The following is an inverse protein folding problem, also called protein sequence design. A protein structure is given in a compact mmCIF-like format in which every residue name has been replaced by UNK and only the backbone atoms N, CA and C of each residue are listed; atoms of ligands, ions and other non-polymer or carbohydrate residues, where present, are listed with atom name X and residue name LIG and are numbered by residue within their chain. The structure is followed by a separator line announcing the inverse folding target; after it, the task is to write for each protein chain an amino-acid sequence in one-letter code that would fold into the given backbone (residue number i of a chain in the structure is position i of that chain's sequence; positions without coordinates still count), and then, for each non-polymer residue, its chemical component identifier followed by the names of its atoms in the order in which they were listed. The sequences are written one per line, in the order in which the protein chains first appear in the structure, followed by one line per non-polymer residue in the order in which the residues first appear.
data_IF_665056151770
#
_entry.id   IF_665056151770
#
_cell.length_a   1.000
_cell.length_b   1.000
_cell.length_c   1.000
_cell.angle_alpha   90.00
_cell.angle_beta   90.00
_cell.angle_gamma   90.00
#
_symmetry.space_group_name_H-M   'P 1'
#
loop_
_entity.id
_entity.type
_entity.pdbx_description
1 polymer ?
#
# COMPACT_ATOMS: atom_id res chain seq x y z
N UNK A 1 -21.43 -30.17 18.71
CA UNK A 1 -21.79 -28.96 18.55
C UNK A 1 -21.05 -28.95 17.22
N UNK A 2 -22.10 -27.76 16.42
CA UNK A 2 -21.52 -27.95 14.99
C UNK A 2 -20.73 -26.97 14.79
N UNK A 3 -19.91 -27.16 14.16
CA UNK A 3 -18.76 -25.64 13.75
C UNK A 3 -19.88 -25.43 12.55
N UNK A 4 -19.09 -24.03 12.84
CA UNK A 4 -19.99 -22.89 12.03
C UNK A 4 -18.72 -22.20 11.17
N UNK A 5 -18.77 -21.80 9.48
CA UNK A 5 -17.64 -21.31 9.83
C UNK A 5 -18.33 -20.07 8.68
N UNK A 6 -17.37 -18.80 8.27
CA UNK A 6 -17.85 -17.46 7.73
C UNK A 6 -18.27 -17.71 6.63
N UNK A 7 -19.46 -17.96 5.66
CA UNK A 7 -19.39 -18.17 4.59
C UNK A 7 -18.62 -16.88 3.29
N UNK A 8 -18.41 -15.84 4.11
CA UNK A 8 -17.68 -14.83 3.14
C UNK A 8 -15.73 -15.24 3.30
N UNK A 9 -14.91 -15.53 4.27
CA UNK A 9 -13.84 -15.80 4.46
C UNK A 9 -13.37 -17.28 5.09
N UNK A 10 -14.33 -18.42 5.29
CA UNK A 10 -14.21 -19.57 5.76
C UNK A 10 -13.34 -19.86 7.29
N UNK A 11 -13.29 -18.38 8.40
CA UNK A 11 -12.89 -18.98 9.54
C UNK A 11 -14.16 -19.60 10.10
N UNK A 12 -13.50 -19.79 11.35
CA UNK A 12 -14.30 -20.43 12.28
C UNK A 12 -14.77 -19.60 13.29
N UNK A 13 -16.16 -19.64 13.31
CA UNK A 13 -17.03 -18.96 14.02
C UNK A 13 -17.34 -19.44 15.54
N UNK A 14 -17.22 -18.88 16.71
CA UNK A 14 -17.80 -19.24 17.80
C UNK A 14 -19.70 -19.31 17.68
N UNK A 15 -20.19 -20.32 18.41
CA UNK A 15 -21.55 -20.71 18.51
C UNK A 15 -22.19 -19.42 18.50
N UNK A 16 -21.70 -18.25 19.55
CA UNK A 16 -22.85 -17.16 19.61
C UNK A 16 -22.05 -15.78 18.81
N UNK A 17 -21.47 -15.71 18.14
CA UNK A 17 -20.58 -14.97 16.86
C UNK A 17 -21.75 -14.72 16.05
N UNK A 18 -22.61 -12.86 16.06
CA UNK A 18 -23.00 -12.17 15.44
C UNK A 18 -22.68 -11.55 13.83
N UNK A 19 -20.83 -11.31 14.33
CA UNK A 19 -19.99 -11.27 12.99
C UNK A 19 -19.13 -12.07 13.31
N UNK A 20 -18.22 -11.84 11.93
CA UNK A 20 -17.05 -12.26 11.95
C UNK A 20 -15.63 -11.80 12.23
N UNK A 21 -14.95 -11.81 13.12
CA UNK A 21 -14.26 -11.48 13.94
C UNK A 21 -12.99 -11.35 13.03
N UNK A 22 -12.57 -11.91 12.12
CA UNK A 22 -11.77 -11.60 11.00
C UNK A 22 -11.99 -11.23 9.70
N UNK A 23 -13.24 -10.65 9.24
CA UNK A 23 -13.44 -9.74 7.72
C UNK A 23 -14.70 -9.15 8.15
N UNK A 24 -15.39 -9.10 9.36
CA UNK A 24 -16.54 -7.80 9.89
C UNK A 24 -17.92 -8.98 9.02
N UNK A 25 -18.32 -9.83 8.60
CA UNK A 25 -19.19 -10.04 7.58
C UNK A 25 -19.94 -10.16 8.91
N UNK A 26 -21.54 -9.96 8.42
CA UNK A 26 -22.74 -9.91 9.40
C UNK A 26 -23.44 -11.93 9.25
N UNK A 27 -23.85 -12.61 10.40
CA UNK A 27 -23.66 -13.95 10.42
C UNK A 27 -24.84 -14.08 10.76
N UNK A 28 -25.84 -12.87 10.64
CA UNK A 28 -27.47 -13.44 10.26
C UNK A 28 -28.16 -13.73 9.52
N UNK A 29 -28.38 -15.58 9.55
CA UNK A 29 -28.89 -16.34 8.95
C UNK A 29 -30.39 -15.65 8.35
N UNK A 30 -30.83 -15.36 7.19
CA UNK A 30 -31.85 -15.47 6.29
C UNK A 30 -32.55 -16.73 6.53
N UNK A 31 -33.22 -16.29 7.53
CA UNK A 31 -34.62 -17.14 8.15
C UNK A 31 -35.40 -15.83 8.37
N UNK A 32 -36.56 -16.14 6.43
CA UNK A 32 -37.16 -15.21 6.70
C UNK A 32 -38.64 -15.39 7.64
N UNK A 33 -38.75 -14.39 8.54
CA UNK A 33 -39.81 -14.02 8.77
C UNK A 33 -40.93 -13.39 7.71
N UNK A 34 -42.01 -13.54 7.25
CA UNK A 34 -42.84 -12.54 6.51
C UNK A 34 -43.30 -11.30 7.69
N UNK A 35 -42.72 -10.34 6.97
CA UNK A 35 -43.34 -9.35 7.78
C UNK A 35 -44.69 -8.87 7.34
N UNK A 36 -45.89 -9.09 8.23
CA UNK A 36 -47.18 -8.73 7.83
C UNK A 36 -47.61 -7.29 7.34
N UNK A 37 -47.93 -7.10 6.41
CA UNK A 37 -48.47 -5.66 6.06
C UNK A 37 -49.21 -5.04 6.81
N UNK A 38 -48.75 -4.25 7.08
CA UNK A 38 -50.03 -2.73 7.72
C UNK A 38 -51.19 -2.73 6.66
N UNK A 39 -52.59 -2.92 6.97
CA UNK A 39 -53.56 -2.91 6.85
C UNK A 39 -53.85 -1.35 6.72
N UNK A 40 -54.40 -0.84 5.48
CA UNK A 40 -54.75 0.13 5.36
C UNK A 40 -56.61 -0.01 5.87
N UNK A 41 -56.61 0.92 6.95
CA UNK A 41 -57.93 1.27 6.96
C UNK A 41 -58.47 2.91 6.51
N UNK A 42 -59.30 2.50 5.69
CA UNK A 42 -60.55 3.30 5.31
C UNK A 42 -60.42 5.33 5.85
N UNK A 43 -61.53 5.65 4.82
CA UNK A 43 -61.57 6.56 3.92
C UNK A 43 -62.36 7.97 4.79
N UNK A 44 -61.50 9.05 4.50
CA UNK A 44 -62.20 10.97 4.79
C UNK A 44 -62.25 11.48 3.41
N UNK A 45 -63.29 12.03 3.19
CA UNK A 45 -64.10 12.67 2.20
C UNK A 45 -63.89 14.24 1.36
N UNK A 46 -63.69 14.12 0.11
CA UNK A 46 -64.23 15.21 0.00
C UNK A 46 -62.92 16.17 -0.23
N UNK A 47 -62.27 16.88 -1.28
CA UNK A 47 -61.86 18.19 -1.97
C UNK A 47 -62.06 18.32 -3.28
N UNK A 48 -62.73 19.04 -3.93
CA UNK A 48 -63.21 19.25 -5.55
C UNK A 48 -62.12 19.19 -6.08
N UNK A 49 -62.78 18.54 -7.23
CA UNK A 49 -61.74 18.18 -8.60
C UNK A 49 -61.63 19.75 -9.29
N UNK A 50 -60.51 20.10 -9.50
CA UNK A 50 -60.01 21.47 -10.34
C UNK A 50 -59.60 20.29 -11.95
N UNK A 51 -60.37 20.79 -12.69
CA UNK A 51 -60.60 20.30 -13.78
C UNK A 51 -59.14 21.18 -14.83
N UNK A 52 -58.28 20.12 -15.22
CA UNK A 52 -57.20 20.79 -15.94
C UNK A 52 -58.00 20.64 -17.47
N UNK A 53 -57.41 21.53 -18.36
CA UNK A 53 -57.84 21.05 -19.97
C UNK A 53 -57.40 19.86 -20.63
N UNK A 54 -57.75 19.49 -21.26
CA UNK A 54 -57.44 18.33 -22.45
C UNK A 54 -56.50 18.65 -22.98
N UNK A 55 -55.31 18.12 -22.89
CA UNK A 55 -54.19 17.87 -23.66
C UNK A 55 -54.42 17.16 -25.46
N UNK A 56 -54.00 17.99 -26.14
CA UNK A 56 -54.49 16.85 -27.78
C UNK A 56 -53.37 15.62 -27.31
N UNK A 57 -54.24 14.48 -28.10
CA UNK A 57 -53.54 13.33 -28.75
C UNK A 57 -52.36 13.47 -29.06
N UNK A 58 -51.36 13.38 -28.79
CA UNK A 58 -50.38 13.08 -29.20
C UNK A 58 -50.29 11.88 -29.87
N UNK A 59 -49.87 11.16 -31.02
CA UNK A 59 -49.55 9.86 -31.96
C UNK A 59 -48.63 9.29 -31.42
N UNK A 60 -49.30 7.85 -31.05
CA UNK A 60 -48.31 7.02 -30.40
C UNK A 60 -47.07 6.77 -31.44
N UNK A 61 -46.26 7.49 -30.97
CA UNK A 61 -44.73 7.28 -32.12
C UNK A 61 -44.28 5.31 -32.22
N UNK A 62 -44.66 4.90 -32.84
CA UNK A 62 -43.89 3.09 -33.20
C UNK A 62 -42.05 3.56 -32.10
N UNK A 63 -42.30 2.72 -31.19
CA UNK A 63 -41.15 2.81 -30.67
C UNK A 63 -39.99 1.66 -31.50
N UNK A 64 -38.76 2.20 -32.16
CA UNK A 64 -37.96 1.73 -33.31
C UNK A 64 -38.01 0.50 -31.99
N UNK A 65 -37.86 -0.31 -33.21
CA UNK A 65 -37.33 -2.43 -32.14
C UNK A 65 -36.02 -1.75 -31.82
N UNK A 66 -35.83 -2.08 -30.50
CA UNK A 66 -34.10 -1.44 -29.78
C UNK A 66 -33.64 -2.92 -29.56
N UNK A 67 -33.90 -3.58 -30.16
CA UNK A 67 -33.50 -5.48 -29.88
C UNK A 67 -32.03 -5.52 -30.54
N UNK A 68 -32.00 -4.35 -31.65
CA UNK A 68 -30.76 -4.35 -32.15
C UNK A 68 -29.16 -3.76 -31.48
N UNK A 69 -29.78 -2.42 -30.44
CA UNK A 69 -28.92 -2.19 -29.92
C UNK A 69 -28.26 -2.69 -28.25
N UNK A 70 -29.08 -3.90 -27.43
CA UNK A 70 -28.58 -3.75 -26.77
C UNK A 70 -27.63 -5.04 -27.12
N UNK A 71 -27.11 -6.13 -28.51
CA UNK A 71 -26.07 -6.42 -28.91
C UNK A 71 -25.31 -6.04 -29.70
N UNK A 72 -25.39 -4.55 -30.35
CA UNK A 72 -24.28 -3.83 -30.23
C UNK A 72 -23.06 -3.43 -28.88
N UNK A 73 -23.77 -3.07 -27.94
CA UNK A 73 -23.72 -3.01 -26.60
C UNK A 73 -22.55 -4.16 -26.18
N UNK A 74 -23.37 -5.17 -26.24
CA UNK A 74 -22.43 -6.85 -25.22
C UNK A 74 -21.49 -7.12 -26.62
N UNK A 75 -21.51 -6.69 -27.35
CA UNK A 75 -20.10 -7.16 -28.22
C UNK A 75 -18.88 -6.50 -28.20
N UNK A 76 -19.61 -4.73 -27.96
CA UNK A 76 -18.75 -3.71 -27.80
C UNK A 76 -17.44 -3.83 -26.69
N UNK A 77 -18.58 -5.20 -25.89
CA UNK A 77 -17.80 -5.29 -24.18
C UNK A 77 -17.13 -6.77 -24.16
N UNK A 78 -17.68 -7.72 -24.47
CA UNK A 78 -17.51 -8.98 -24.63
C UNK A 78 -15.92 -9.33 -25.59
N UNK A 79 -16.16 -8.72 -26.94
CA UNK A 79 -15.14 -9.05 -27.47
C UNK A 79 -13.83 -8.50 -27.06
N UNK A 80 -13.45 -7.33 -26.25
CA UNK A 80 -12.16 -6.82 -25.97
C UNK A 80 -12.22 -7.94 -24.60
N UNK A 81 -13.13 -8.07 -23.87
CA UNK A 81 -13.04 -9.68 -22.98
C UNK A 81 -12.73 -10.37 -22.85
N UNK A 82 -12.91 -11.39 -24.04
CA UNK A 82 -13.17 -12.36 -24.67
C UNK A 82 -11.35 -12.53 -25.32
N UNK A 83 -11.07 -11.78 -26.26
CA UNK A 83 -9.55 -11.40 -26.39
C UNK A 83 -8.64 -11.09 -25.07
N UNK A 84 -8.96 -10.01 -24.08
CA UNK A 84 -7.99 -10.45 -22.69
C UNK A 84 -8.51 -11.89 -21.94
N UNK A 85 -9.47 -12.24 -21.92
CA UNK A 85 -9.30 -13.75 -21.32
C UNK A 85 -8.38 -14.88 -22.26
N UNK A 86 -8.33 -15.07 -23.68
CA UNK A 86 -7.41 -15.35 -24.46
C UNK A 86 -6.44 -15.33 -24.92
N UNK A 87 -5.61 -13.92 -24.05
CA UNK A 87 -4.68 -13.40 -24.27
C UNK A 87 -4.17 -13.82 -22.98
N UNK A 88 -5.18 -13.73 -21.56
CA UNK A 88 -4.69 -14.03 -20.51
C UNK A 88 -3.42 -15.50 -20.40
N UNK A 89 -3.13 -15.96 -21.05
CA UNK A 89 -2.39 -17.24 -20.79
C UNK A 89 -1.38 -17.56 -22.06
N UNK A 90 -0.10 -16.31 -21.98
CA UNK A 90 1.16 -16.07 -22.32
C UNK A 90 1.70 -16.79 -21.22
N UNK A 91 2.26 -17.81 -21.86
CA UNK A 91 3.00 -19.12 -21.14
C UNK A 91 4.55 -18.33 -21.81
N UNK A 92 4.98 -18.21 -20.25
CA UNK A 92 6.60 -17.62 -20.39
C UNK A 92 7.26 -19.79 -19.94
N UNK A 93 8.25 -19.41 -20.50
CA UNK A 93 9.31 -20.66 -20.30
C UNK A 93 10.43 -20.14 -19.64
N UNK A 94 11.18 -20.56 -19.15
CA UNK A 94 12.42 -20.62 -18.29
C UNK A 94 13.22 -20.49 -19.53
N UNK A 95 13.90 -19.51 -19.90
CA UNK A 95 15.25 -19.51 -20.84
C UNK A 95 16.72 -19.47 -20.17
N UNK A 96 16.82 -19.03 -18.75
CA UNK A 96 18.08 -19.22 -18.23
C UNK A 96 18.12 -18.47 -17.11
N UNK A 97 19.67 -18.70 -16.55
CA UNK A 97 19.78 -18.02 -14.98
C UNK A 97 21.26 -17.06 -15.56
N UNK A 98 21.06 -15.63 -14.65
CA UNK A 98 22.46 -15.25 -14.61
C UNK A 98 23.14 -14.97 -13.42
N UNK A 99 24.03 -15.20 -12.89
CA UNK A 99 24.47 -15.16 -11.52
C UNK A 99 25.82 -13.73 -11.96
N UNK A 100 25.51 -12.74 -10.91
CA UNK A 100 26.71 -11.91 -10.61
C UNK A 100 26.96 -11.81 -8.67
N UNK A 101 28.00 -11.51 -8.96
CA UNK A 101 28.69 -11.43 -7.75
C UNK A 101 29.95 -10.27 -7.02
N UNK A 102 30.01 -9.67 -5.99
CA UNK A 102 30.54 -8.33 -5.82
C UNK A 102 31.41 -9.10 -4.47
N UNK A 103 32.54 -9.45 -4.60
CA UNK A 103 33.59 -9.72 -3.65
C UNK A 103 34.36 -9.32 -2.86
N UNK A 104 33.97 -8.02 -2.54
CA UNK A 104 34.90 -7.06 -1.74
C UNK A 104 34.21 -6.72 -0.22
N UNK A 105 34.69 -7.49 0.93
CA UNK A 105 34.14 -6.55 1.87
C UNK A 105 34.59 -5.72 2.36
N UNK A 106 35.58 -4.97 1.43
CA UNK A 106 36.26 -3.66 1.74
C UNK A 106 35.62 -2.62 2.10
N UNK A 107 34.71 -2.44 1.14
CA UNK A 107 33.62 -0.96 1.25
C UNK A 107 32.46 -1.70 2.05
N UNK A 108 32.17 -1.36 3.49
CA UNK A 108 30.74 -1.42 3.85
C UNK A 108 29.54 -0.38 3.71
N UNK A 109 30.26 0.67 2.95
CA UNK A 109 28.94 1.64 2.97
C UNK A 109 28.62 1.12 1.19
N UNK A 110 27.58 1.33 0.92
CA UNK A 110 27.52 0.46 -0.24
C UNK A 110 25.75 1.81 -0.69
N UNK A 111 25.83 2.33 -2.06
CA UNK A 111 24.84 2.76 -2.64
C UNK A 111 24.01 1.98 -3.67
N UNK A 112 22.97 1.55 -3.44
CA UNK A 112 22.48 0.42 -3.96
C UNK A 112 20.82 1.01 -4.66
N UNK A 113 21.36 1.23 -5.84
CA UNK A 113 20.68 1.80 -6.67
C UNK A 113 19.50 0.95 -7.50
N UNK A 114 18.02 0.84 -7.37
CA UNK A 114 17.46 -0.47 -7.65
C UNK A 114 16.67 0.21 -8.71
N UNK A 115 16.49 0.54 -10.04
CA UNK A 115 15.48 0.77 -11.08
C UNK A 115 14.51 -0.76 -11.52
N UNK A 116 13.55 -0.82 -11.58
CA UNK A 116 12.59 -1.97 -12.09
C UNK A 116 11.79 -1.33 -12.50
N UNK A 117 11.66 -1.62 -14.14
CA UNK A 117 10.28 -0.81 -15.44
C UNK A 117 9.27 -2.37 -15.07
N UNK A 118 9.71 -3.60 -15.00
CA UNK A 118 9.07 -4.43 -15.46
C UNK A 118 9.11 -5.99 -14.81
N UNK A 119 9.75 -6.00 -13.78
CA UNK A 119 10.26 -7.56 -13.31
C UNK A 119 9.91 -7.42 -12.30
N UNK A 120 10.44 -8.90 -11.53
CA UNK A 120 10.13 -8.74 -10.07
C UNK A 120 11.50 -8.69 -9.06
N UNK A 121 11.77 -7.87 -8.31
CA UNK A 121 12.89 -8.15 -8.04
C UNK A 121 12.88 -7.92 -6.01
N UNK A 122 13.22 -9.27 -5.81
CA UNK A 122 13.68 -9.72 -4.45
C UNK A 122 14.64 -9.33 -3.86
N UNK A 123 14.96 -8.97 -2.57
CA UNK A 123 15.70 -8.42 -2.10
C UNK A 123 16.01 -9.07 -0.52
N UNK A 124 16.90 -9.70 -0.43
CA UNK A 124 17.13 -10.72 0.81
C UNK A 124 18.35 -10.28 1.61
N UNK A 125 18.65 -10.46 2.89
CA UNK A 125 19.61 -10.37 3.77
C UNK A 125 19.94 -11.82 4.10
N UNK A 126 21.16 -12.70 4.02
CA UNK A 126 21.59 -13.47 3.96
C UNK A 126 23.17 -13.60 4.62
N UNK A 127 23.07 -14.09 6.14
CA UNK A 127 24.30 -14.14 6.82
C UNK A 127 25.25 -14.94 6.45
N UNK A 128 25.05 -16.21 5.46
CA UNK A 128 25.80 -16.95 5.11
C UNK A 128 26.72 -16.65 3.71
N UNK A 129 26.15 -15.71 3.39
CA UNK A 129 27.17 -15.27 2.05
C UNK A 129 28.31 -14.40 2.55
N UNK A 130 29.56 -15.40 1.69
CA UNK A 130 30.69 -15.01 1.85
C UNK A 130 31.55 -13.88 1.05
N UNK A 131 29.96 -13.53 0.69
CA UNK A 131 30.65 -12.18 -0.21
C UNK A 131 29.83 -11.01 0.27
N UNK A 132 30.03 -9.42 -0.62
CA UNK A 132 28.65 -8.68 -0.01
C UNK A 132 27.54 -8.70 -0.25
N UNK A 133 27.48 -9.15 -1.97
CA UNK A 133 26.44 -8.88 -2.67
C UNK A 133 26.02 -9.99 -3.67
N UNK A 134 25.44 -11.03 -3.29
CA UNK A 134 24.98 -11.82 -4.63
C UNK A 134 23.72 -11.64 -5.20
N UNK A 135 23.63 -11.41 -6.33
CA UNK A 135 22.72 -11.32 -7.63
C UNK A 135 22.36 -12.36 -8.32
N UNK A 136 21.21 -12.78 -8.40
CA UNK A 136 20.92 -14.13 -9.15
C UNK A 136 19.65 -13.86 -9.88
N UNK A 137 19.70 -13.60 -11.74
CA UNK A 137 18.77 -13.28 -12.61
C UNK A 137 18.06 -14.48 -12.96
N UNK A 138 16.48 -14.67 -13.15
CA UNK A 138 16.07 -15.21 -13.76
C UNK A 138 15.31 -15.20 -14.59
N UNK A 139 15.54 -15.45 -15.90
CA UNK A 139 14.65 -15.04 -17.19
C UNK A 139 14.05 -15.56 -17.84
N UNK A 140 12.58 -15.10 -17.31
CA UNK A 140 11.35 -15.91 -18.26
C UNK A 140 11.34 -15.28 -19.96
N UNK A 141 10.51 -15.76 -20.62
CA UNK A 141 10.51 -15.08 -22.04
C UNK A 141 9.40 -15.94 -22.81
N UNK A 142 8.65 -15.98 -24.02
CA UNK A 142 8.09 -16.57 -24.51
C UNK A 142 8.53 -17.90 -25.42
N UNK A 143 8.17 -18.40 -25.88
CA UNK A 143 8.44 -20.00 -26.90
C UNK A 143 9.11 -19.40 -27.61
N UNK A 144 10.56 -19.80 -27.94
CA UNK A 144 11.84 -19.04 -29.37
C UNK A 144 12.33 -17.80 -28.83
N UNK A 145 11.53 -16.75 -27.67
CA UNK A 145 13.08 -16.17 -26.70
C UNK A 145 14.21 -16.90 -27.00
N UNK A 146 14.93 -15.64 -27.12
CA UNK A 146 16.24 -16.11 -27.07
C UNK A 146 17.56 -15.34 -25.74
N UNK A 147 17.86 -16.18 -24.49
CA UNK A 147 18.26 -15.09 -23.58
C UNK A 147 19.45 -13.80 -24.28
N UNK A 148 20.33 -13.95 -25.14
CA UNK A 148 20.95 -13.25 -25.40
C UNK A 148 20.08 -11.83 -26.24
N UNK A 149 19.07 -12.27 -26.68
CA UNK A 149 18.06 -10.76 -26.63
C UNK A 149 18.04 -9.81 -25.52
N UNK A 150 17.69 -10.80 -24.36
CA UNK A 150 17.43 -9.73 -22.90
C UNK A 150 18.45 -8.70 -22.91
N UNK A 151 18.26 -7.61 -23.73
CA UNK A 151 19.74 -6.77 -23.46
C UNK A 151 19.51 -5.86 -22.42
N UNK A 152 18.84 -5.85 -21.21
CA UNK A 152 18.17 -4.40 -20.91
C UNK A 152 18.53 -5.03 -19.08
N UNK A 153 19.51 -5.83 -18.69
CA UNK A 153 20.37 -5.44 -17.55
C UNK A 153 21.09 -4.73 -17.62
N UNK A 154 21.49 -3.98 -16.73
CA UNK A 154 22.44 -3.11 -16.72
C UNK A 154 22.86 -3.05 -15.08
N UNK A 155 24.10 -4.11 -14.97
CA UNK A 155 24.26 -4.04 -13.51
C UNK A 155 26.17 -2.94 -13.95
N UNK A 156 26.10 -2.19 -13.36
CA UNK A 156 26.86 -1.14 -13.33
C UNK A 156 27.50 -1.07 -11.76
N UNK A 157 28.68 -1.47 -11.10
CA UNK A 157 29.59 -0.82 -10.35
C UNK A 157 30.61 0.08 -11.22
N UNK A 158 30.08 1.51 -10.42
CA UNK A 158 31.02 2.06 -10.45
C UNK A 158 31.41 2.60 -9.32
N UNK A 159 33.29 2.43 -8.99
CA UNK A 159 33.92 2.48 -8.09
C UNK A 159 33.56 1.34 -7.34
N UNK A 160 33.80 1.58 -6.07
CA UNK A 160 33.90 0.54 -4.95
C UNK A 160 32.73 0.23 -4.12
N UNK A 161 31.82 1.22 -4.50
CA UNK A 161 30.53 1.73 -3.11
C UNK A 161 29.36 1.56 -3.59
N UNK A 162 29.20 1.70 -5.82
CA UNK A 162 28.18 2.12 -6.12
C UNK A 162 28.03 1.09 -6.77
N UNK A 163 26.34 0.08 -6.81
CA UNK A 163 26.16 -0.87 -7.59
C UNK A 163 24.43 -0.04 -8.11
N UNK A 164 24.73 0.10 -9.61
CA UNK A 164 23.03 0.32 -9.90
C UNK A 164 22.64 -1.48 -11.03
N UNK A 165 21.30 -1.36 -10.41
CA UNK A 165 20.61 -2.74 -10.64
C UNK A 165 19.49 -2.09 -11.42
N UNK A 166 19.82 -1.72 -12.99
CA UNK A 166 18.69 -0.75 -13.63
C UNK A 166 17.80 -2.12 -14.79
N UNK A 167 16.63 -2.18 -15.05
CA UNK A 167 15.90 -3.08 -15.85
C UNK A 167 14.76 -1.90 -16.95
N UNK A 168 15.96 -1.65 -17.84
CA UNK A 168 15.30 -0.65 -19.16
C UNK A 168 13.82 -1.86 -19.54
N UNK A 169 12.42 -1.64 -19.89
CA UNK A 169 11.50 -2.98 -20.11
C UNK A 169 11.69 -2.59 -21.53
N UNK A 170 12.95 -1.95 -22.11
CA UNK A 170 12.98 -1.76 -23.49
C UNK A 170 11.65 -1.26 -24.33
N UNK A 171 11.52 -0.87 -25.60
CA UNK A 171 10.19 -0.28 -25.76
C UNK A 171 9.23 -1.44 -26.25
N UNK A 172 8.49 -1.30 -25.18
CA UNK A 172 7.18 -2.77 -24.98
C UNK A 172 6.38 -2.36 -26.08
N UNK A 173 6.93 -2.92 -27.54
CA UNK A 173 5.77 -2.91 -28.49
C UNK A 173 4.67 -3.69 -28.47
N UNK A 174 3.14 -2.84 -27.93
CA UNK A 174 2.19 -3.63 -27.51
C UNK A 174 1.55 -4.82 -28.52
N UNK A 175 2.13 -4.60 -29.64
CA UNK A 175 1.79 -5.85 -30.87
C UNK A 175 2.14 -7.01 -30.13
N UNK A 176 1.05 -7.73 -29.73
CA UNK A 176 0.87 -8.95 -29.62
C UNK A 176 1.55 -10.30 -29.81
N UNK A 177 2.15 -9.86 -31.27
CA UNK A 177 2.98 -10.58 -31.72
C UNK A 177 4.52 -10.91 -31.33
N UNK A 178 5.08 -9.96 -30.62
CA UNK A 178 6.27 -9.53 -30.15
C UNK A 178 7.22 -10.81 -29.49
N UNK A 179 8.13 -10.92 -29.83
CA UNK A 179 8.55 -12.55 -29.45
C UNK A 179 9.89 -11.84 -28.04
N UNK A 180 10.15 -10.13 -28.20
CA UNK A 180 11.21 -9.77 -27.07
C UNK A 180 10.50 -9.17 -25.69
N UNK A 181 8.92 -9.89 -25.51
CA UNK A 181 8.74 -10.27 -24.21
C UNK A 181 9.13 -10.88 -23.28
N UNK A 182 9.97 -10.55 -22.53
CA UNK A 182 10.30 -11.34 -21.12
C UNK A 182 9.74 -10.77 -20.17
N UNK A 183 10.31 -11.49 -18.76
CA UNK A 183 9.83 -11.35 -17.41
C UNK A 183 10.66 -11.65 -16.78
N UNK A 184 11.26 -11.08 -15.62
CA UNK A 184 12.65 -10.98 -15.25
C UNK A 184 12.39 -11.23 -13.41
N UNK A 185 13.16 -12.27 -12.96
CA UNK A 185 12.77 -12.38 -11.55
C UNK A 185 14.15 -12.65 -11.48
N UNK A 186 14.32 -11.16 -10.21
CA UNK A 186 15.76 -11.39 -9.92
C UNK A 186 15.94 -11.37 -8.05
N UNK A 187 16.63 -12.29 -7.79
CA UNK A 187 17.55 -12.52 -6.44
C UNK A 187 18.46 -12.09 -5.78
N UNK A 188 18.33 -10.48 -5.02
CA UNK A 188 19.45 -10.10 -4.85
C UNK A 188 19.75 -10.53 -3.24
N UNK A 189 20.90 -10.94 -2.89
CA UNK A 189 21.22 -11.07 -1.81
C UNK A 189 22.58 -10.36 -1.03
N UNK A 190 22.37 -9.79 0.02
CA UNK A 190 23.10 -8.87 0.60
C UNK A 190 23.88 -9.69 1.97
N UNK A 191 24.90 -9.48 2.39
CA UNK A 191 25.28 -9.81 4.01
C UNK A 191 25.08 -8.66 4.96
N UNK A 192 24.46 -8.74 5.78
CA UNK A 192 24.26 -8.17 7.06
C UNK A 192 25.32 -6.72 7.38
N UNK A 193 26.51 -7.22 7.15
CA UNK A 193 27.58 -5.86 7.39
C UNK A 193 27.55 -5.07 6.67
N UNK A 194 26.76 -4.50 5.44
CA UNK A 194 26.84 -4.30 4.38
C UNK A 194 25.68 -2.87 4.91
N UNK A 195 26.66 -1.47 5.27
CA UNK A 195 25.67 -0.43 5.49
C UNK A 195 24.99 0.12 3.84
N UNK A 196 23.71 -0.17 3.92
CA UNK A 196 23.76 0.41 2.50
C UNK A 196 22.65 1.83 2.06
N UNK A 197 22.58 2.09 1.47
CA UNK A 197 21.81 3.68 0.64
C UNK A 197 20.89 2.82 0.13
N UNK A 198 19.63 2.50 0.13
CA UNK A 198 18.63 2.57 -1.09
C UNK A 198 18.12 3.53 -1.77
N UNK A 199 18.44 3.48 -2.74
CA UNK A 199 17.37 3.75 -3.99
C UNK A 199 16.74 3.06 -4.63
N UNK A 200 15.15 2.95 -4.37
CA UNK A 200 14.32 1.98 -5.12
C UNK A 200 13.88 2.54 -5.61
N UNK A 201 13.87 2.20 -7.30
CA UNK A 201 12.65 2.96 -7.93
C UNK A 201 11.36 1.62 -8.60
N UNK A 202 10.49 1.59 -8.62
CA UNK A 202 9.71 0.42 -9.48
C UNK A 202 8.83 1.02 -10.40
N UNK A 203 9.04 1.31 -11.47
CA UNK A 203 7.95 2.13 -12.70
C UNK A 203 6.94 1.34 -13.04
N UNK A 204 6.48 0.12 -13.25
CA UNK A 204 5.51 -1.03 -13.65
C UNK A 204 6.24 -2.36 -13.09
N UNK A 205 7.05 -2.38 -12.68
CA UNK A 205 7.69 -3.34 -11.70
C UNK A 205 7.06 -3.80 -10.29
N UNK A 206 7.88 -4.89 -9.77
CA UNK A 206 7.35 -4.99 -8.30
C UNK A 206 8.91 -5.25 -7.62
N UNK A 207 9.21 -4.48 -6.56
CA UNK A 207 10.62 -4.83 -6.03
C UNK A 207 9.99 -5.38 -4.36
N UNK A 208 10.49 -6.47 -3.97
CA UNK A 208 10.33 -7.12 -2.19
C UNK A 208 11.63 -6.95 -1.46
N UNK A 209 11.68 -6.24 -0.44
CA UNK A 209 13.01 -6.49 0.54
C UNK A 209 12.49 -6.80 1.90
N UNK A 210 13.21 -8.36 2.02
CA UNK A 210 13.00 -8.64 3.21
C UNK A 210 14.63 -9.05 3.99
N UNK A 211 14.41 -8.64 5.32
CA UNK A 211 15.37 -9.22 6.15
C UNK A 211 15.67 -10.45 6.97
N UNK A 212 14.60 -11.56 6.69
CA UNK A 212 14.42 -12.76 7.32
C UNK A 212 14.66 -12.62 9.00
N UNK A 213 14.96 -11.92 9.16
CA UNK A 213 15.14 -11.51 10.61
C UNK A 213 16.39 -11.32 11.16
N UNK A 214 16.96 -10.64 10.10
CA UNK A 214 18.09 -10.11 10.31
C UNK A 214 18.20 -9.12 11.44
N UNK A 215 19.02 -9.38 12.48
CA UNK A 215 19.26 -8.06 13.72
C UNK A 215 20.53 -7.12 13.22
N UNK A 216 20.68 -5.83 14.00
CA UNK A 216 21.17 -4.66 14.02
C UNK A 216 21.95 -4.56 12.03
N UNK A 217 20.21 -4.36 11.40
CA UNK A 217 20.36 -3.73 9.99
C UNK A 217 20.86 -2.05 10.01
N UNK A 218 21.83 -1.97 9.67
CA UNK A 218 21.86 -0.15 9.35
C UNK A 218 21.86 0.39 7.90
N UNK A 219 20.91 1.62 8.14
CA UNK A 219 20.58 1.81 6.60
C UNK A 219 20.37 3.30 6.91
N UNK A 220 21.54 3.74 6.00
CA UNK A 220 21.89 5.08 5.65
C UNK A 220 20.73 5.87 5.77
N UNK A 221 20.03 5.50 4.21
CA UNK A 221 19.36 6.33 3.51
C UNK A 221 17.78 5.36 3.08
N UNK A 222 17.03 5.25 3.13
CA UNK A 222 15.74 4.54 2.33
C UNK A 222 14.81 5.24 2.02
N UNK A 223 15.02 5.36 0.40
CA UNK A 223 14.78 6.19 -0.59
C UNK A 223 13.64 4.86 -1.40
N UNK A 224 12.06 5.30 -1.22
CA UNK A 224 11.44 4.05 -2.10
C UNK A 224 10.50 4.76 -2.92
N UNK A 225 10.05 4.83 -4.30
CA UNK A 225 9.49 5.55 -5.01
C UNK A 225 8.85 4.07 -6.36
N UNK A 226 7.63 5.03 -6.65
CA UNK A 226 7.05 4.20 -7.77
C UNK A 226 6.06 4.55 -8.41
N UNK A 227 6.28 4.43 -9.81
CA UNK A 227 5.33 5.24 -10.48
C UNK A 227 4.02 4.56 -10.71
N UNK A 228 4.11 3.53 -11.22
CA UNK A 228 2.67 2.40 -11.23
C UNK A 228 2.92 1.23 -10.71
N UNK A 229 4.23 0.64 -10.59
CA UNK A 229 4.54 -0.49 -9.48
C UNK A 229 4.36 -0.52 -8.71
N UNK A 230 5.38 -1.42 -7.75
CA UNK A 230 4.99 -2.00 -5.65
C UNK A 230 6.40 -2.03 -5.72
N UNK A 231 6.45 -0.94 -4.68
CA UNK A 231 7.60 -1.43 -3.96
C UNK A 231 7.18 -1.91 -2.46
N UNK A 232 8.15 -3.12 -1.74
CA UNK A 232 7.98 -3.45 -0.33
C UNK A 232 8.50 -3.74 0.33
N UNK A 233 9.07 -3.14 1.74
CA UNK A 233 10.07 -3.84 2.49
C UNK A 233 9.56 -3.98 3.60
N UNK A 234 9.88 -5.12 4.09
CA UNK A 234 9.63 -5.97 5.35
C UNK A 234 10.39 -6.07 5.69
N UNK A 235 10.37 -5.48 7.14
CA UNK A 235 11.74 -5.60 8.68
C UNK A 235 11.09 -6.28 9.73
N UNK A 236 9.79 -7.00 9.70
CA UNK A 236 9.25 -8.16 10.69
C UNK A 236 10.41 -9.31 10.92
N UNK A 237 10.38 -9.01 12.15
CA UNK A 237 11.26 -9.87 13.05
C UNK A 237 12.55 -9.59 12.96
N UNK A 238 13.23 -8.26 12.31
CA UNK A 238 14.25 -7.37 12.63
C UNK A 238 14.58 -7.21 13.78
N UNK A 239 15.37 -7.17 14.60
CA UNK A 239 15.58 -6.01 15.25
C UNK A 239 16.45 -5.01 15.70
N UNK A 240 17.39 -3.93 16.54
CA UNK A 240 18.24 -2.71 16.92
C UNK A 240 18.39 -2.44 14.84
N UNK A 241 17.26 -2.50 14.37
CA UNK A 241 17.78 -1.97 13.12
C UNK A 241 17.75 -0.14 13.06
N UNK A 242 18.62 0.45 12.53
CA UNK A 242 18.83 1.83 12.37
C UNK A 242 18.26 2.27 11.06
N UNK A 243 17.36 3.64 11.12
CA UNK A 243 18.05 3.93 9.71
C UNK A 243 17.88 6.18 9.77
N UNK A 244 18.44 6.21 9.49
CA UNK A 244 18.76 7.85 9.16
C UNK A 244 18.01 8.50 8.59
N UNK A 245 17.57 7.95 7.79
CA UNK A 245 16.95 8.85 6.57
C UNK A 245 15.71 8.07 5.81
N UNK A 246 14.56 8.49 5.79
CA UNK A 246 13.76 7.39 5.46
C UNK A 246 12.21 8.63 4.31
N UNK A 247 12.37 8.08 3.27
CA UNK A 247 11.17 8.92 2.27
C UNK A 247 10.56 7.68 0.79
N UNK A 248 9.63 7.99 1.44
CA UNK A 248 8.47 6.94 0.44
C UNK A 248 7.84 8.21 -0.53
N UNK A 249 7.72 7.55 -1.78
CA UNK A 249 6.69 8.37 -2.75
C UNK A 249 5.91 7.28 -3.35
N UNK A 250 5.20 7.62 -3.93
CA UNK A 250 4.20 6.88 -4.74
C UNK A 250 3.36 7.44 -5.72
N UNK A 251 3.58 7.86 -6.98
CA UNK A 251 2.48 8.23 -8.18
C UNK A 251 1.40 7.89 -8.02
N UNK A 252 1.29 6.41 -8.87
CA UNK A 252 0.05 5.76 -9.14
C UNK A 252 0.29 4.05 -8.73
N UNK A 253 1.81 3.83 -8.62
CA UNK A 253 1.79 2.52 -7.52
C UNK A 253 1.41 2.68 -6.33
N UNK A 254 2.43 1.45 -5.18
CA UNK A 254 1.80 1.05 -4.39
C UNK A 254 3.36 0.91 -3.41
N UNK A 255 3.22 1.75 -2.14
CA UNK A 255 4.85 1.50 -1.39
C UNK A 255 4.02 1.07 -0.07
N UNK A 256 4.92 -0.37 0.61
CA UNK A 256 4.54 -1.01 1.68
C UNK A 256 5.78 -1.06 2.37
N UNK A 257 5.53 -0.15 3.65
CA UNK A 257 6.81 -0.12 4.60
C UNK A 257 6.48 -0.51 5.72
N UNK A 258 7.08 -1.60 6.09
CA UNK A 258 6.64 -2.68 7.23
C UNK A 258 8.54 -2.54 8.69
N UNK A 259 8.11 -1.55 9.70
CA UNK A 259 9.52 -1.90 10.53
C UNK A 259 9.51 -2.54 11.70
N UNK A 260 10.11 -3.24 11.90
CA UNK A 260 10.01 -4.04 12.82
C UNK A 260 10.29 -3.54 14.30
N UNK A 261 10.17 -4.63 14.92
CA UNK A 261 10.30 -3.80 16.99
C UNK A 261 11.90 -3.81 17.22
N UNK A 262 12.27 -2.31 17.82
CA UNK A 262 13.13 -1.66 18.36
C UNK A 262 14.08 -1.47 17.31
N UNK A 263 13.25 -0.87 15.76
CA UNK A 263 13.78 0.29 15.42
C UNK A 263 14.39 1.17 15.65
N UNK A 264 15.77 1.72 15.53
CA UNK A 264 15.54 3.59 15.72
C UNK A 264 15.40 4.16 14.47
N UNK A 265 14.66 5.38 14.69
CA UNK A 265 14.87 6.03 13.56
C UNK A 265 15.67 7.42 14.06
N UNK A 266 16.48 7.69 13.18
CA UNK A 266 17.73 8.56 13.77
C UNK A 266 17.45 9.20 12.51
N UNK A 267 16.38 10.08 12.28
CA UNK A 267 16.44 11.47 11.48
C UNK A 267 15.83 12.80 12.35
N UNK A 268 15.96 13.60 11.69
CA UNK A 268 15.04 15.02 11.58
C UNK A 268 13.60 14.85 11.08
N UNK A 269 13.81 14.19 10.01
CA UNK A 269 12.71 14.40 8.96
C UNK A 269 12.30 13.06 8.49
N UNK A 270 10.91 12.63 8.20
CA UNK A 270 10.49 11.84 7.44
C UNK A 270 9.69 11.95 6.26
N UNK A 271 9.75 11.58 5.05
CA UNK A 271 8.98 12.01 3.98
C UNK A 271 7.81 11.36 3.42
N UNK A 272 6.95 11.36 3.30
CA UNK A 272 5.70 9.93 2.86
C UNK A 272 4.46 10.83 2.19
N UNK A 273 4.81 10.73 0.97
CA UNK A 273 4.18 11.25 -0.29
C UNK A 273 3.78 10.17 -1.56
N UNK A 274 2.14 10.56 -1.65
CA UNK A 274 1.66 10.03 -2.67
C UNK A 274 0.48 10.95 -3.71
N UNK A 275 0.85 10.74 -4.68
CA UNK A 275 -0.54 11.96 -5.88
C UNK A 275 -1.58 11.08 -5.88
N UNK A 276 -1.29 9.85 -6.28
CA UNK A 276 -2.77 8.77 -6.42
C UNK A 276 -2.87 7.18 -6.17
N UNK A 277 -1.36 7.20 -5.93
CA UNK A 277 -1.44 5.85 -5.42
C UNK A 277 -1.34 5.29 -3.84
N UNK A 278 -0.80 4.51 -3.14
CA UNK A 278 -1.24 4.08 -2.03
C UNK A 278 0.26 4.35 -1.34
N UNK A 279 0.36 4.23 -0.17
CA UNK A 279 1.41 4.26 0.91
C UNK A 279 0.72 3.46 2.06
N UNK A 280 1.66 1.99 2.80
CA UNK A 280 1.13 1.88 3.78
C UNK A 280 2.78 2.04 4.72
N UNK A 281 2.70 2.45 5.72
CA UNK A 281 3.86 2.41 7.00
C UNK A 281 3.08 2.08 7.52
N UNK A 282 4.22 0.36 8.29
CA UNK A 282 3.16 0.14 9.90
C UNK A 282 4.63 -0.06 10.59
N UNK A 283 4.71 0.12 12.17
CA UNK A 283 5.67 0.44 13.03
C UNK A 283 5.46 -0.32 14.29
N UNK A 284 5.77 -1.14 14.90
CA UNK A 284 5.82 -1.51 16.15
C UNK A 284 6.97 -0.98 17.09
N UNK A 285 6.91 -0.52 18.11
CA UNK A 285 7.82 -0.20 18.93
C UNK A 285 9.17 0.68 18.53
N UNK A 286 9.00 1.76 17.89
CA UNK A 286 9.37 2.57 17.12
C UNK A 286 10.62 3.19 18.07
N UNK A 287 11.28 3.75 18.14
CA UNK A 287 12.74 4.42 18.91
C UNK A 287 13.07 5.54 18.25
N UNK A 288 12.82 6.82 18.72
CA UNK A 288 13.00 7.68 17.80
C UNK A 288 13.87 8.63 19.37
N UNK A 289 15.40 8.61 19.42
CA UNK A 289 16.18 9.19 19.88
C UNK A 289 16.12 10.35 20.42
N UNK A 290 16.00 11.50 19.06
CA UNK A 290 15.48 12.87 19.08
C UNK A 290 14.39 13.23 18.43
N UNK A 291 13.91 14.64 18.50
CA UNK A 291 13.15 15.42 17.63
C UNK A 291 12.63 14.72 15.96
N UNK A 292 11.49 14.15 16.10
CA UNK A 292 11.16 13.74 14.79
C UNK A 292 10.00 14.76 14.13
N UNK A 293 10.32 15.16 12.91
CA UNK A 293 9.16 15.56 12.16
C UNK A 293 8.80 14.56 10.90
N UNK A 294 7.07 14.59 10.37
CA UNK A 294 7.01 13.37 9.45
C UNK A 294 6.19 14.31 8.97
N UNK A 295 6.63 14.44 7.33
CA UNK A 295 5.48 15.35 6.57
C UNK A 295 5.19 14.33 5.75
N UNK A 296 3.71 14.58 5.51
CA UNK A 296 2.95 13.47 5.17
C UNK A 296 1.90 13.71 3.78
N UNK A 297 1.65 13.70 2.75
CA UNK A 297 1.08 14.45 1.90
C UNK A 297 0.69 13.92 0.91
N UNK A 298 -0.77 13.73 0.13
CA UNK A 298 -1.34 13.00 -0.76
C UNK A 298 -2.17 13.72 -1.27
N UNK A 299 -2.24 13.89 -2.66
CA UNK A 299 -3.28 14.58 -3.53
C UNK A 299 -4.45 13.87 -3.85
N UNK A 300 -4.70 12.55 -4.51
CA UNK A 300 -5.93 11.57 -4.58
C UNK A 300 -5.44 10.56 -4.20
N UNK A 301 -4.32 9.77 -3.60
CA UNK A 301 -4.02 8.79 -3.45
C UNK A 301 -4.43 8.47 -1.74
N UNK A 302 -4.04 7.45 -1.12
CA UNK A 302 -4.01 7.02 0.22
C UNK A 302 -2.85 6.76 0.88
N UNK A 303 -2.70 7.45 2.29
CA UNK A 303 -1.62 6.94 3.03
C UNK A 303 -2.30 6.41 4.51
N UNK A 304 -1.86 4.91 4.71
CA UNK A 304 -2.07 4.39 5.49
C UNK A 304 -0.89 4.28 6.96
N UNK A 305 -1.43 4.77 7.99
CA UNK A 305 -0.21 4.97 9.17
C UNK A 305 -0.80 3.56 10.28
N UNK A 306 0.35 2.44 10.57
CA UNK A 306 -0.30 1.78 11.72
C UNK A 306 0.85 1.71 12.76
N UNK A 307 0.95 2.79 14.02
CA UNK A 307 1.73 2.70 14.71
C UNK A 307 1.41 1.94 16.26
N UNK A 308 1.61 1.54 16.54
CA UNK A 308 1.93 0.36 17.57
C UNK A 308 2.95 0.97 18.68
N UNK A 309 2.74 1.14 20.09
CA UNK A 309 4.02 1.82 20.90
C UNK A 309 3.58 0.89 22.67
N UNK A 310 4.33 -0.25 22.06
CA UNK A 310 4.29 -0.56 23.78
C UNK A 310 5.33 -0.02 25.01
N UNK A 311 6.31 0.22 24.18
CA UNK A 311 7.28 0.57 25.07
C UNK A 311 7.64 1.70 25.62
N UNK A 312 7.67 1.95 26.72
CA UNK A 312 8.22 3.19 27.90
C UNK A 312 9.35 3.74 27.06
N UNK A 313 9.25 4.73 26.44
CA UNK A 313 10.62 5.33 25.94
C UNK A 313 11.46 6.28 27.14
N UNK A 314 12.70 5.89 27.04
CA UNK A 314 13.36 6.59 28.31
C UNK A 314 13.98 7.88 27.80
N UNK A 315 13.93 8.15 26.77
CA UNK A 315 14.24 9.27 25.89
C UNK A 315 13.03 10.49 25.94
N UNK A 316 13.38 11.66 26.14
CA UNK A 316 12.64 12.56 25.90
C UNK A 316 12.53 13.44 24.43
N UNK A 317 11.93 12.72 23.75
CA UNK A 317 11.33 13.09 22.11
C UNK A 317 10.46 13.22 21.63
N UNK A 318 9.88 14.03 21.06
CA UNK A 318 8.95 14.29 20.37
C UNK A 318 8.62 14.30 18.94
N UNK A 319 7.40 13.41 18.55
CA UNK A 319 6.89 13.11 17.43
C UNK A 319 6.31 14.37 16.70
N UNK A 320 6.10 14.90 15.78
CA UNK A 320 5.44 15.70 15.00
C UNK A 320 4.79 15.49 13.72
N UNK A 321 3.86 15.21 13.54
CA UNK A 321 3.07 14.53 11.84
C UNK A 321 2.67 15.93 11.67
N UNK A 322 2.90 16.53 10.33
CA UNK A 322 2.35 17.37 9.26
C UNK A 322 1.35 16.12 8.42
N UNK A 323 0.30 16.08 8.06
CA UNK A 323 -1.16 15.54 7.23
C UNK A 323 -1.44 16.34 6.29
N UNK A 324 -1.15 16.60 5.09
CA UNK A 324 -2.29 17.24 4.18
C UNK A 324 -2.68 16.78 3.50
N UNK A 325 -4.06 16.70 2.40
CA UNK A 325 -4.47 16.10 2.10
C UNK A 325 -5.76 16.92 0.86
N UNK A 326 -5.07 16.84 -0.22
CA UNK A 326 -6.41 17.84 -0.94
C UNK A 326 -7.63 16.93 -1.04
N UNK A 327 -7.88 15.33 -2.04
CA UNK A 327 -8.87 14.77 -2.53
C UNK A 327 -8.33 13.51 -2.15
N UNK A 328 -7.34 13.10 -1.59
CA UNK A 328 -7.47 11.73 -1.09
C UNK A 328 -7.29 11.51 0.67
N UNK A 329 -6.75 10.64 1.20
CA UNK A 329 -7.46 10.35 2.02
C UNK A 329 -6.09 9.82 3.11
N UNK A 330 -5.52 10.04 4.38
CA UNK A 330 -4.83 9.71 5.72
C UNK A 330 -5.19 9.13 6.34
N UNK A 331 -4.91 8.13 6.70
CA UNK A 331 -5.83 6.90 8.11
C UNK A 331 -4.26 6.65 8.99
N UNK A 332 -4.27 7.74 10.32
CA UNK A 332 -3.36 7.15 10.85
C UNK A 332 -3.85 6.33 12.16
N UNK A 333 -3.73 5.10 12.33
CA UNK A 333 -4.05 4.41 13.72
C UNK A 333 -3.20 4.64 14.54
N UNK A 334 -3.30 4.58 15.96
CA UNK A 334 -2.09 4.33 16.99
C UNK A 334 -2.75 3.76 18.33
N UNK A 335 -2.09 2.92 18.74
CA UNK A 335 -2.07 2.25 19.56
C UNK A 335 -0.85 2.26 20.72
N UNK A 336 -1.24 2.90 22.05
CA UNK A 336 -0.40 3.38 22.73
C UNK A 336 -0.69 2.41 23.87
N UNK A 337 0.01 1.87 24.78
CA UNK A 337 0.13 0.83 25.75
C UNK A 337 1.11 0.97 26.80
N UNK A 338 1.82 2.79 26.87
CA UNK A 338 2.86 3.45 27.51
C UNK A 338 2.39 4.65 27.63
N UNK A 339 3.27 5.25 28.81
CA UNK A 339 2.68 6.61 29.26
C UNK A 339 3.36 7.59 28.44
N UNK A 340 2.83 7.74 27.53
CA UNK A 340 3.29 8.91 26.37
C UNK A 340 2.05 9.85 26.13
N UNK A 341 2.48 10.97 25.69
CA UNK A 341 1.53 12.00 25.82
C UNK A 341 1.52 11.99 24.03
N UNK A 342 0.20 12.43 23.71
CA UNK A 342 0.16 12.83 22.41
C UNK A 342 -0.76 13.80 22.60
N UNK A 343 -1.01 14.98 21.09
CA UNK A 343 -1.91 15.93 20.85
C UNK A 343 -2.11 16.07 19.24
N UNK A 344 -3.65 16.39 18.76
CA UNK A 344 -3.81 16.35 17.91
C UNK A 344 -4.54 17.51 17.41
N UNK A 345 -3.99 18.48 16.20
CA UNK A 345 -4.44 19.87 15.75
C UNK A 345 -5.15 19.06 14.61
N UNK A 346 -6.54 19.25 14.06
CA UNK A 346 -6.93 19.23 12.88
C UNK A 346 -7.54 20.27 12.26
N UNK A 347 -7.61 20.79 11.18
CA UNK A 347 -8.30 21.42 10.38
C UNK A 347 -8.77 21.33 8.27
N UNK A 348 -9.88 21.23 8.23
CA UNK A 348 -10.33 20.73 7.16
C UNK A 348 -10.97 22.06 6.57
N UNK A 349 -10.92 22.00 5.30
CA UNK A 349 -11.78 23.20 4.40
C UNK A 349 -12.97 22.45 4.08
N UNK A 350 -12.57 21.84 3.26
CA UNK A 350 -14.10 20.59 3.00
C UNK A 350 -13.57 18.99 3.07
N UNK A 351 -14.31 18.33 3.74
CA UNK A 351 -14.00 16.97 4.50
C UNK A 351 -15.13 16.22 5.53
N UNK A 352 -13.95 15.77 5.73
CA UNK A 352 -14.14 14.65 6.87
C UNK A 352 -13.15 14.54 7.75
N UNK A 353 -12.49 14.85 8.98
CA UNK A 353 -11.48 14.69 9.99
C UNK A 353 -12.63 14.04 11.08
N UNK A 354 -11.49 12.60 11.79
CA UNK A 354 -12.35 11.73 12.62
C UNK A 354 -11.47 11.92 13.15
N UNK A 355 -11.62 12.72 14.46
CA UNK A 355 -10.65 12.66 16.50
C UNK A 355 -11.20 11.33 17.23
N UNK A 356 -10.70 11.22 18.21
CA UNK A 356 -10.88 10.60 19.42
C UNK A 356 -11.76 11.94 19.78
N UNK A 357 -12.71 12.27 20.50
CA UNK A 357 -13.47 13.19 21.63
C UNK A 357 -14.32 13.93 20.52
N UNK A 358 -14.59 14.03 18.98
CA UNK A 358 -15.34 14.67 18.14
C UNK A 358 -14.62 16.79 18.27
N UNK A 359 -14.45 17.07 17.01
CA UNK A 359 -13.43 18.67 17.24
C UNK A 359 -12.05 18.67 16.27
N UNK A 360 -11.78 19.98 16.24
CA UNK A 360 -10.28 20.05 15.64
C UNK A 360 -8.95 19.69 16.75
N UNK A 361 -9.12 19.53 17.83
CA UNK A 361 -8.26 19.15 19.04
C UNK A 361 -8.53 17.95 19.93
N UNK A 362 -7.21 17.50 20.19
CA UNK A 362 -7.49 16.04 21.07
C UNK A 362 -6.36 16.33 21.89
N UNK A 363 -5.83 16.31 22.94
CA UNK A 363 -4.95 16.23 23.66
C UNK A 363 -4.98 14.85 24.76
N UNK A 364 -4.50 14.34 25.10
CA UNK A 364 -4.53 12.91 26.44
C UNK A 364 -4.04 13.57 27.56
N UNK A 365 -4.31 12.66 28.98
CA UNK A 365 -4.35 13.08 29.56
C UNK A 365 -2.71 13.07 30.43
N UNK A 366 -1.72 13.05 29.71
CA UNK A 366 -0.47 12.31 29.52
C UNK A 366 0.53 13.65 29.45
N UNK A 367 -0.38 14.28 28.40
CA UNK A 367 0.72 15.30 27.21
C UNK A 367 1.43 15.93 27.85
N UNK A 368 0.93 16.07 29.41
CA UNK A 368 1.59 17.52 30.09
C UNK A 368 2.93 16.55 30.80
N UNK A 369 2.99 15.82 31.24
CA UNK A 369 3.72 14.90 31.92
C UNK A 369 4.36 13.77 31.39
N UNK A 370 4.26 13.52 29.78
CA UNK A 370 4.90 12.12 29.71
C UNK A 370 6.37 12.80 29.14
N UNK A 371 7.41 11.79 29.00
CA UNK A 371 8.54 11.80 28.72
C UNK A 371 8.29 12.00 27.38
N UNK A 372 7.83 11.76 26.61
CA UNK A 372 7.72 11.30 25.15
C UNK A 372 6.55 11.96 24.94
N UNK A 373 6.52 12.58 23.45
CA UNK A 373 5.65 13.49 23.24
C UNK A 373 5.07 13.14 21.51
N UNK A 374 4.08 13.22 21.13
CA UNK A 374 3.55 12.93 19.99
C UNK A 374 2.30 13.97 19.74
N UNK A 375 2.68 14.83 18.05
CA UNK A 375 1.81 16.22 18.16
C UNK A 375 1.74 15.85 16.77
N UNK A 376 0.07 15.80 16.92
CA UNK A 376 -0.43 15.90 14.91
C UNK A 376 -0.75 16.76 14.52
N UNK A 377 -0.81 17.46 13.41
CA UNK A 377 -1.58 18.55 12.58
C UNK A 377 -1.88 17.96 11.43
N UNK A 378 -2.84 18.16 10.98
CA UNK A 378 -3.83 17.47 10.47
C UNK A 378 -5.32 18.13 9.64
N UNK A 379 -4.21 18.82 8.00
CA UNK A 379 -4.84 19.50 6.98
C UNK A 379 -5.34 18.68 5.98
N UNK A 380 -7.14 19.18 5.72
CA UNK A 380 -6.99 18.61 4.16
C UNK A 380 -8.33 19.83 3.93
N UNK A 381 -7.83 19.92 2.31
CA UNK A 381 -8.63 20.69 1.11
C UNK A 381 -10.27 20.21 1.21
N UNK A 382 -10.44 19.00 0.67
CA UNK A 382 -11.24 18.23 0.13
C UNK A 382 -11.82 16.81 0.42
N UNK A 383 -10.80 16.14 1.08
CA UNK A 383 -10.45 14.56 1.50
C UNK A 383 -10.77 14.42 2.82
N UNK A 384 -10.31 13.43 3.57
CA UNK A 384 -10.59 12.73 4.79
C UNK A 384 -9.43 12.66 5.47
N UNK A 385 -9.57 13.13 6.92
CA UNK A 385 -7.96 12.04 7.29
C UNK A 385 -8.93 11.81 9.13
N UNK A 386 -8.31 10.42 9.01
CA UNK A 386 -9.09 9.76 9.90
C UNK A 386 -8.50 9.10 11.23
N UNK A 387 -7.95 9.59 12.27
CA UNK A 387 -7.25 9.80 13.04
C UNK A 387 -7.86 8.69 15.04
N UNK A 388 -7.40 7.76 14.76
CA UNK A 388 -7.56 7.21 16.13
C UNK A 388 -6.73 6.30 16.84
N UNK A 389 -7.27 6.92 18.05
CA UNK A 389 -6.13 6.33 19.11
C UNK A 389 -7.06 5.53 20.41
N UNK A 390 -6.21 4.65 20.77
CA UNK A 390 -6.38 3.46 21.30
C UNK A 390 -5.47 3.32 22.65
N UNK A 391 -5.88 3.92 23.92
CA UNK A 391 -5.48 3.76 25.13
C UNK A 391 -5.95 2.47 25.60
N UNK A 392 -4.79 1.58 25.97
CA UNK A 392 -5.45 0.57 26.72
C UNK A 392 -5.28 0.44 28.37
#
# INVERSE_FOLDING_TARGET
MSERFCTNCGTNLTAEAVFCHMCGASIQDVQGVPTAVPVKTDPHPGQAKQYAPVSPYRPIRQRPKLLGFAFGIIALFAVPLIIMMSLGAINFADIGTLDFDVTTLAYPNVDLDIDNDVGSIDIAFDATLTKLIEVTLDVRGRPGADLADAKNFVSTVDGADHITVSFDSGTRSFWFWDKTVFDYDIDIKLHPSVNANYTIDADTGSITLSTNGIDMLNFSNINMATNTGKVSMNLVGSTNTSIQELELHSDTGRVDLNLGVFTYLNTDEVIVETDTGGISLTYVDLIVPDDIVWDIETDTGSITLSITQNLNLTVESASVFHADTDTGSITATFIFNSTIGFNIYADTATGSISLPGSGSYYENAAYSTATTLYRFTLTTDTGSVTASAVET
#
